data_IF_275300565720
#
_entry.id   IF_275300565720
#
_cell.length_a   1.000
_cell.length_b   1.000
_cell.length_c   1.000
_cell.angle_alpha   90.00
_cell.angle_beta   90.00
_cell.angle_gamma   90.00
#
_symmetry.space_group_name_H-M   'P 1'
#
loop_
_entity.id
_entity.type
_entity.pdbx_description
1 polymer ?
#
# COMPACT_ATOMS: atom_id res chain seq x y z
N UNK A 1 16.42 -7.66 -11.95
CA UNK A 1 15.98 -6.48 -11.77
C UNK A 1 15.33 -6.37 -11.02
N UNK A 2 14.91 -5.23 -10.41
CA UNK A 2 14.23 -4.50 -9.44
C UNK A 2 13.31 -3.90 -10.48
N UNK A 3 12.38 -3.77 -9.46
CA UNK A 3 10.64 -3.32 -10.15
C UNK A 3 10.22 -2.53 -9.16
N UNK A 4 9.92 -1.27 -9.18
CA UNK A 4 9.57 -0.44 -8.59
C UNK A 4 8.50 0.17 -8.92
N UNK A 5 7.35 0.26 -7.78
CA UNK A 5 5.95 0.56 -7.85
C UNK A 5 5.53 1.77 -6.95
N UNK A 6 6.16 2.96 -7.32
CA UNK A 6 5.87 4.01 -7.33
C UNK A 6 5.00 4.90 -7.86
N UNK A 7 3.79 6.30 -7.20
CA UNK A 7 3.13 6.78 -7.52
C UNK A 7 3.65 8.58 -7.08
N UNK A 8 4.22 8.64 -6.50
CA UNK A 8 4.34 9.51 -5.94
C UNK A 8 5.45 10.45 -6.19
N UNK A 9 5.87 11.23 -6.28
CA UNK A 9 7.12 12.49 -6.24
C UNK A 9 7.92 12.11 -4.57
N UNK A 10 7.47 12.13 -3.71
CA UNK A 10 8.33 11.99 -2.90
C UNK A 10 8.27 13.11 -1.77
N UNK A 11 6.98 13.84 -1.90
CA UNK A 11 6.71 14.91 -1.53
C UNK A 11 5.25 15.22 -0.45
N UNK A 12 5.30 15.02 0.81
CA UNK A 12 3.72 15.15 1.23
C UNK A 12 3.36 16.51 1.26
N UNK A 13 2.19 16.45 1.23
CA UNK A 13 1.54 17.58 1.39
C UNK A 13 0.62 17.39 2.28
N UNK A 14 0.36 16.77 2.82
CA UNK A 14 -0.87 16.31 4.01
C UNK A 14 -1.38 15.03 4.36
N UNK A 15 -2.14 14.36 5.52
CA UNK A 15 -2.73 13.74 5.93
C UNK A 15 -4.05 13.28 6.09
N UNK A 16 -4.95 12.32 5.79
CA UNK A 16 -5.76 11.74 5.59
C UNK A 16 -6.20 10.35 6.56
N UNK A 17 -6.96 10.94 7.43
CA UNK A 17 -7.88 9.69 7.92
C UNK A 17 -9.30 9.66 8.22
N UNK A 18 -9.63 9.02 9.53
CA UNK A 18 -11.60 9.08 9.69
C UNK A 18 -11.46 10.14 11.18
N UNK A 19 -12.64 10.10 11.50
CA UNK A 19 -12.86 10.47 12.82
C UNK A 19 -13.87 9.16 13.34
N UNK A 20 -14.19 8.70 14.78
CA UNK A 20 -14.89 7.73 14.95
C UNK A 20 -13.92 6.77 15.81
N UNK A 21 -14.53 5.80 15.57
CA UNK A 21 -14.27 4.05 16.67
C UNK A 21 -13.82 3.25 15.21
N UNK A 22 -13.65 3.83 14.36
CA UNK A 22 -13.54 2.83 12.57
C UNK A 22 -11.60 2.96 12.85
N UNK A 23 -11.54 1.69 12.06
CA UNK A 23 -9.92 1.53 11.42
C UNK A 23 -10.18 2.02 10.08
N UNK A 24 -8.81 2.80 9.44
CA UNK A 24 -8.72 3.17 8.45
C UNK A 24 -7.87 2.19 7.40
N UNK A 25 -8.32 1.91 5.83
CA UNK A 25 -7.28 1.40 5.16
C UNK A 25 -7.29 2.53 3.74
N UNK A 26 -6.22 2.38 3.50
CA UNK A 26 -5.60 3.12 2.26
C UNK A 26 -5.14 2.08 1.32
N UNK A 27 -4.53 2.32 -0.37
CA UNK A 27 -4.40 1.31 -0.98
C UNK A 27 -3.88 2.22 -2.17
N UNK A 28 -2.70 2.25 -2.87
CA UNK A 28 -2.28 2.43 -4.05
C UNK A 28 -2.57 1.09 -5.07
N UNK A 29 -2.93 1.55 -6.36
CA UNK A 29 -3.47 0.52 -7.02
C UNK A 29 -2.03 0.79 -8.43
N UNK A 30 -1.03 0.13 -8.75
CA UNK A 30 0.05 -0.34 -9.17
C UNK A 30 -0.18 -0.93 -10.96
N UNK A 31 0.17 -0.47 -11.73
CA UNK A 31 0.30 -1.43 -12.92
C UNK A 31 1.75 -1.83 -13.54
N UNK A 32 2.72 -2.91 -12.89
CA UNK A 32 3.82 -3.01 -13.57
C UNK A 32 3.88 -3.77 -14.67
N UNK A 33 4.81 -3.14 -15.80
CA UNK A 33 5.19 -3.63 -16.68
C UNK A 33 4.51 -4.83 -16.92
N UNK A 34 3.94 -5.43 -18.13
CA UNK A 34 3.76 -7.34 -18.45
C UNK A 34 5.23 -8.02 -18.24
N UNK A 35 5.83 -7.50 -18.65
CA UNK A 35 7.31 -7.79 -19.34
C UNK A 35 8.16 -8.55 -17.56
N UNK A 36 7.93 -7.68 -16.60
CA UNK A 36 8.32 -8.01 -15.37
C UNK A 36 7.92 -9.52 -14.81
N UNK A 37 6.75 -9.50 -15.03
CA UNK A 37 6.29 -10.66 -14.91
C UNK A 37 6.67 -12.46 -15.16
N UNK A 38 6.81 -12.96 -13.86
CA UNK A 38 6.79 -13.22 -12.60
C UNK A 38 7.90 -12.25 -11.73
N UNK A 39 7.49 -11.89 -10.74
CA UNK A 39 8.65 -11.19 -9.66
C UNK A 39 7.89 -11.01 -8.15
N UNK A 40 8.75 -11.12 -7.57
CA UNK A 40 8.40 -11.28 -6.15
C UNK A 40 8.69 -9.43 -5.35
N UNK A 41 7.89 -8.79 -4.62
CA UNK A 41 7.57 -8.15 -4.19
C UNK A 41 8.29 -8.30 -2.53
N UNK A 42 9.08 -7.66 -2.12
CA UNK A 42 10.33 -7.86 -1.12
C UNK A 42 10.31 -7.11 0.30
N UNK A 43 9.99 -5.78 -1.04
CA UNK A 43 9.78 -4.69 0.73
C UNK A 43 8.82 -3.72 0.32
N UNK A 44 7.89 -2.87 0.98
CA UNK A 44 7.28 -1.99 0.94
C UNK A 44 7.77 -0.95 2.21
N UNK A 45 7.68 0.63 0.90
CA UNK A 45 8.01 1.20 1.63
C UNK A 45 6.57 2.65 2.27
N UNK A 46 6.47 2.92 3.18
CA UNK A 46 5.19 3.89 3.57
C UNK A 46 5.72 5.41 4.28
N UNK A 47 5.43 6.48 4.36
CA UNK A 47 5.87 7.85 4.97
C UNK A 47 4.40 8.02 5.87
N UNK A 48 5.08 8.40 7.26
CA UNK A 48 3.62 8.81 8.18
C UNK A 48 4.20 9.98 8.58
N UNK A 49 3.44 11.26 8.11
CA UNK A 49 3.92 12.48 9.03
C UNK A 49 3.54 12.78 10.31
N UNK A 50 4.46 13.78 11.12
CA UNK A 50 3.68 13.73 12.26
C UNK A 50 2.77 14.90 12.17
N UNK A 51 2.28 15.74 11.43
CA UNK A 51 1.12 16.19 11.47
C UNK A 51 -0.11 15.54 11.29
N UNK A 52 -0.09 14.04 11.02
CA UNK A 52 -0.92 13.55 11.06
C UNK A 52 -1.65 12.44 12.55
N UNK A 53 -1.02 12.78 13.58
CA UNK A 53 -0.80 12.41 14.82
C UNK A 53 -0.71 11.21 15.30
N UNK A 54 0.44 10.19 13.94
CA UNK A 54 0.51 9.28 14.17
C UNK A 54 1.69 9.38 15.40
N UNK A 55 2.01 8.16 16.24
CA UNK A 55 3.07 8.08 16.76
C UNK A 55 3.83 6.78 16.68
N UNK A 56 5.07 6.54 17.09
CA UNK A 56 5.63 5.57 16.79
C UNK A 56 5.60 4.57 17.71
N UNK A 57 5.71 2.98 17.40
CA UNK A 57 4.70 2.12 17.86
C UNK A 57 2.93 1.81 17.34
N UNK A 58 2.89 2.60 17.21
CA UNK A 58 1.27 2.77 16.18
C UNK A 58 1.11 1.24 15.49
N UNK A 59 0.33 0.22 15.44
CA UNK A 59 -0.24 -0.96 15.21
C UNK A 59 -0.37 -0.99 13.32
N UNK A 60 0.06 -0.99 12.59
CA UNK A 60 -0.37 -1.18 11.20
C UNK A 60 -0.24 -2.73 10.88
N UNK A 61 -1.20 -2.60 9.50
CA UNK A 61 -1.27 -3.88 8.62
C UNK A 61 -1.14 -3.48 7.32
N UNK A 62 0.14 -4.14 6.83
CA UNK A 62 0.68 -3.90 5.71
C UNK A 62 -0.16 -4.92 4.87
N UNK A 63 -0.41 -4.83 3.51
CA UNK A 63 -1.59 -5.43 3.00
C UNK A 63 -0.98 -5.48 1.43
N UNK A 64 -1.24 -6.58 0.51
CA UNK A 64 -1.00 -6.85 -0.89
C UNK A 64 -1.88 -7.68 -1.06
N UNK A 65 -2.44 -7.29 -2.72
CA UNK A 65 -3.47 -7.86 -3.58
C UNK A 65 -2.70 -7.95 -4.91
N UNK A 66 -3.39 -8.96 -5.49
CA UNK A 66 -3.60 -8.80 -7.23
C UNK A 66 -4.68 -8.63 -7.77
N UNK A 67 -4.95 -7.65 -8.75
CA UNK A 67 -6.23 -7.49 -10.12
C UNK A 67 -5.85 -7.83 -11.31
N UNK A 68 -6.51 -8.91 -11.95
CA UNK A 68 -6.00 -9.06 -12.98
C UNK A 68 -7.45 -8.49 -14.19
N UNK A 69 -8.05 -8.08 -13.48
CA UNK A 69 -8.85 -7.17 -14.88
C UNK A 69 -8.79 -6.04 -15.24
N UNK A 70 -8.05 -5.03 -14.55
CA UNK A 70 -8.05 -4.11 -15.34
C UNK A 70 -8.62 -2.72 -15.26
N UNK A 71 -9.81 -3.50 -13.66
CA UNK A 71 -11.00 -2.49 -13.53
C UNK A 71 -10.10 -1.13 -12.92
N UNK A 72 -10.77 0.09 -13.50
CA UNK A 72 -10.11 1.09 -12.27
C UNK A 72 -10.50 1.03 -10.70
N UNK A 73 -11.36 0.76 -10.43
CA UNK A 73 -11.56 0.41 -8.95
C UNK A 73 -11.21 -1.10 -8.52
N UNK A 74 -9.95 -1.02 -7.95
CA UNK A 74 -8.95 -2.10 -7.22
C UNK A 74 -9.77 -2.78 -6.73
N UNK A 75 -10.80 -2.71 -6.43
CA UNK A 75 -11.36 -3.93 -5.65
C UNK A 75 -12.21 -4.86 -6.10
N UNK A 76 -12.92 -4.56 -7.53
CA UNK A 76 -13.54 -4.93 -8.45
C UNK A 76 -12.09 -6.23 -9.40
N UNK A 77 -12.87 -7.76 -8.79
CA UNK A 77 -11.44 -8.72 -9.03
C UNK A 77 -10.28 -8.66 -8.48
N UNK A 78 -10.00 -7.88 -7.24
CA UNK A 78 -9.40 -8.52 -5.95
C UNK A 78 -8.98 -9.43 -5.97
N UNK A 79 -8.05 -10.15 -5.36
CA UNK A 79 -7.46 -11.31 -4.44
C UNK A 79 -6.86 -10.71 -3.38
N UNK A 80 -6.97 -11.16 -2.46
CA UNK A 80 -5.43 -10.62 -1.11
C UNK A 80 -4.98 -11.77 -1.39
N UNK A 81 -3.59 -11.37 -1.07
CA UNK A 81 -2.29 -12.08 -1.24
C UNK A 81 -1.39 -12.24 0.32
N UNK A 82 -1.77 -11.51 0.88
CA UNK A 82 -0.50 -10.89 2.14
C UNK A 82 -1.05 -10.01 2.91
N UNK A 83 -1.31 -10.08 4.44
CA UNK A 83 -1.08 -9.31 5.35
C UNK A 83 0.19 -9.54 5.88
N UNK A 84 0.95 -8.33 6.70
CA UNK A 84 2.26 -8.04 7.96
C UNK A 84 1.70 -7.19 8.84
N UNK A 85 1.26 -7.58 10.07
CA UNK A 85 1.13 -6.91 11.10
C UNK A 85 2.74 -6.16 11.48
N UNK A 86 2.67 -5.01 11.52
CA UNK A 86 3.81 -4.08 12.25
C UNK A 86 3.36 -2.97 12.82
N UNK A 87 4.14 -2.04 13.02
CA UNK A 87 4.11 -1.05 13.81
C UNK A 87 4.88 0.25 12.96
N UNK A 88 4.55 1.52 12.98
CA UNK A 88 5.31 2.96 12.53
C UNK A 88 6.79 2.41 13.51
N UNK A 89 7.45 3.10 12.18
CA UNK A 89 9.36 2.95 13.12
C UNK A 89 9.31 4.42 13.12
N UNK A 90 9.09 5.27 12.68
CA UNK A 90 9.39 6.66 12.52
C UNK A 90 8.42 7.88 11.67
N UNK A 91 8.12 9.16 11.89
CA UNK A 91 7.57 9.84 11.50
C UNK A 91 8.75 10.32 11.23
N UNK A 92 7.79 11.67 9.96
CA UNK A 92 8.71 12.56 8.99
C UNK A 92 9.65 11.65 8.11
N UNK A 93 9.99 10.38 7.68
CA UNK A 93 10.76 9.95 7.31
C UNK A 93 9.88 8.12 6.29
N UNK A 94 10.71 8.08 5.61
CA UNK A 94 10.61 6.47 5.22
C UNK A 94 10.44 5.23 6.07
N UNK A 95 8.89 4.56 5.76
CA UNK A 95 9.64 3.76 7.10
C UNK A 95 9.40 2.22 5.73
N UNK A 96 10.98 1.55 6.22
CA UNK A 96 11.34 0.83 5.15
C UNK A 96 10.64 -0.74 6.12
N UNK A 97 9.75 -1.53 5.25
CA UNK A 97 9.43 -2.57 5.61
C UNK A 97 10.16 -3.95 4.42
N UNK A 98 10.91 -4.58 4.84
CA UNK A 98 11.31 -5.78 4.19
C UNK A 98 10.25 -6.49 4.66
N UNK A 99 9.91 -7.54 3.47
CA UNK A 99 8.62 -8.31 4.15
C UNK A 99 9.41 -10.18 4.42
N UNK A 100 8.77 -10.42 5.17
CA UNK A 100 9.25 -11.53 6.05
C UNK A 100 9.20 -12.94 5.25
N UNK A 101 8.53 -12.25 4.15
CA UNK A 101 8.17 -14.03 2.97
C UNK A 101 8.05 -12.95 1.62
N UNK A 102 8.67 -13.31 0.65
CA UNK A 102 8.25 -12.35 -0.84
C UNK A 102 6.93 -12.84 -0.48
N UNK A 103 6.01 -11.59 -1.54
CA UNK A 103 5.05 -12.18 -2.10
C UNK A 103 5.20 -12.35 -3.79
N UNK A 104 4.89 -13.56 -4.40
CA UNK A 104 5.13 -13.99 -5.85
C UNK A 104 3.84 -13.21 -6.30
N UNK A 105 4.33 -12.61 -7.82
CA UNK A 105 3.35 -11.54 -8.88
C UNK A 105 3.42 -12.68 -9.79
N UNK A 106 2.75 -13.42 -10.04
CA UNK A 106 2.61 -14.56 -11.15
C UNK A 106 2.09 -13.90 -12.43
N UNK A 107 1.12 -13.26 -12.80
CA UNK A 107 0.50 -12.69 -13.82
C UNK A 107 0.51 -11.18 -13.92
N UNK A 108 1.00 -10.80 -15.53
CA UNK A 108 0.34 -9.32 -15.56
C UNK A 108 -1.29 -8.35 -14.91
N UNK A 109 -1.25 -7.45 -14.52
CA UNK A 109 -2.34 -7.40 -13.95
C UNK A 109 -2.03 -6.05 -13.01
N UNK A 110 -2.68 -5.74 -12.10
CA UNK A 110 -2.52 -4.59 -11.10
C UNK A 110 -1.99 -5.15 -9.65
N UNK A 111 -1.25 -4.61 -9.14
CA UNK A 111 -0.45 -4.84 -7.86
C UNK A 111 -1.30 -3.75 -6.65
N UNK A 112 -1.65 -4.04 -6.20
CA UNK A 112 -2.50 -3.16 -4.78
C UNK A 112 -1.49 -2.99 -3.55
N UNK A 113 -0.97 -2.49 -2.99
CA UNK A 113 -0.67 -2.11 -1.60
C UNK A 113 -0.96 -1.13 -0.78
N UNK A 114 -1.53 -1.58 0.34
CA UNK A 114 -1.86 -0.44 1.12
C UNK A 114 -1.79 -1.06 2.17
N UNK A 115 -1.95 0.26 3.40
CA UNK A 115 -2.31 -0.07 4.92
C UNK A 115 -3.54 -0.01 5.51
N UNK A 116 -3.15 -0.52 6.63
CA UNK A 116 -4.71 -0.50 7.91
C UNK A 116 -3.80 -0.08 8.83
N UNK A 117 -4.20 1.32 9.07
CA UNK A 117 -4.25 1.28 10.68
C UNK A 117 -5.21 1.22 11.51
N UNK A 118 -4.63 0.61 12.38
CA UNK A 118 -5.34 0.14 13.67
C UNK A 118 -5.56 0.49 14.97
N UNK A 119 -4.87 1.92 14.92
CA UNK A 119 -5.80 3.44 16.32
C UNK A 119 -6.34 3.63 15.62
N UNK A 120 -7.91 3.78 16.57
CA UNK A 120 -9.12 3.74 16.27
C UNK A 120 -9.35 5.53 16.44
N UNK A 121 -9.71 6.41 15.36
CA UNK A 121 -8.99 7.73 15.35
C UNK A 121 -9.97 8.66 16.34
N UNK A 122 -11.17 8.53 16.91
CA UNK A 122 -11.49 9.05 18.02
C UNK A 122 -12.13 10.46 17.36
N UNK A 123 -11.45 12.03 17.50
CA UNK A 123 -11.84 12.73 16.78
C UNK A 123 -10.71 12.87 15.94
N UNK A 124 -9.45 12.87 16.38
CA UNK A 124 -8.06 12.85 15.22
C UNK A 124 -7.65 11.96 15.47
N UNK A 125 -7.51 11.57 14.18
CA UNK A 125 -5.99 10.79 13.45
C UNK A 125 -5.97 10.58 11.87
N UNK A 126 -4.65 11.05 11.62
CA UNK A 126 -4.99 11.32 9.67
C UNK A 126 -3.67 10.77 9.08
N UNK A 127 -3.44 9.04 9.47
CA UNK A 127 -2.41 8.47 9.33
C UNK A 127 -1.76 8.35 7.68
N UNK A 128 -2.80 8.32 7.26
CA UNK A 128 -1.93 8.32 5.21
C UNK A 128 -1.62 9.31 4.82
N UNK A 129 -0.21 9.78 5.25
CA UNK A 129 0.68 10.71 4.42
C UNK A 129 -0.36 11.09 2.67
N UNK A 130 0.14 12.11 2.11
CA UNK A 130 -0.65 12.08 0.39
C UNK A 130 0.44 13.33 -0.02
N UNK A 131 0.72 12.71 -1.42
CA UNK A 131 1.17 13.50 -2.11
C UNK A 131 0.03 14.24 -3.62
N UNK A 132 -0.06 15.59 -3.26
CA UNK A 132 -1.06 16.18 -4.18
C UNK A 132 -0.87 16.62 -5.24
N UNK A 133 1.09 16.54 -5.68
CA UNK A 133 1.36 17.50 -6.39
C UNK A 133 0.71 16.72 -7.97
N UNK A 134 0.73 15.76 -8.23
CA UNK A 134 0.40 15.03 -9.29
C UNK A 134 -0.84 13.97 -9.07
N UNK A 135 -2.12 14.00 -9.53
CA UNK A 135 -2.64 12.52 -9.15
C UNK A 135 -2.35 11.73 -10.34
N UNK A 136 -2.38 10.28 -9.98
CA UNK A 136 -2.47 9.23 -11.05
C UNK A 136 -3.97 8.95 -11.28
N UNK A 137 -5.24 8.95 -10.54
CA UNK A 137 -6.28 8.29 -10.03
C UNK A 137 -6.31 6.93 -9.89
N UNK A 138 -5.45 6.57 -8.49
CA UNK A 138 -5.09 5.49 -8.04
C UNK A 138 -4.89 4.94 -6.73
N UNK A 139 -5.84 5.56 -5.53
CA UNK A 139 -5.33 5.93 -4.80
C UNK A 139 -6.53 5.83 -4.27
N UNK A 140 -6.55 4.88 -3.10
CA UNK A 140 -8.68 4.39 -2.65
C UNK A 140 -8.10 4.37 -1.01
N UNK A 141 -8.77 4.50 -0.39
CA UNK A 141 -9.35 4.04 0.86
C UNK A 141 -10.54 4.17 1.25
N UNK A 142 -10.88 3.47 2.50
CA UNK A 142 -11.93 2.69 2.92
C UNK A 142 -12.06 2.88 4.14
N UNK A 143 -13.44 2.27 4.71
CA UNK A 143 -13.69 1.51 6.30
C UNK A 143 -14.13 0.23 6.73
N UNK A 144 -14.21 -0.39 7.58
CA UNK A 144 -15.67 -1.48 8.01
C UNK A 144 -16.58 -0.71 8.87
N UNK A 145 -17.88 -1.84 8.43
CA UNK A 145 -19.16 -1.35 9.54
C UNK A 145 -18.38 -1.99 11.21
N UNK A 146 -17.37 -2.40 11.12
CA UNK A 146 -16.92 -3.27 12.53
C UNK A 146 -15.52 -3.10 12.72
N UNK A 147 -15.44 -3.01 13.96
CA UNK A 147 -13.70 -2.94 14.54
C UNK A 147 -13.65 -4.12 15.69
N UNK A 148 -13.21 -5.10 15.60
CA UNK A 148 -12.08 -4.81 14.66
C UNK A 148 -11.76 -5.16 13.42
N UNK A 149 -11.10 -4.71 12.32
CA UNK A 149 -10.73 -5.22 10.68
C UNK A 149 -11.04 -6.80 10.56
N UNK A 150 -11.21 -6.57 9.07
CA UNK A 150 -11.59 -8.67 9.23
C UNK A 150 -9.47 -9.05 9.49
N UNK A 151 -10.26 -10.43 10.00
CA UNK A 151 -8.15 -10.56 9.57
C UNK A 151 -7.64 -11.15 8.12
N UNK A 152 -8.61 -11.22 7.37
CA UNK A 152 -8.73 -11.47 6.19
C UNK A 152 -9.03 -10.22 5.42
N UNK A 153 -8.43 -9.19 4.98
CA UNK A 153 -9.45 -7.85 4.55
C UNK A 153 -9.06 -7.55 3.09
N UNK A 154 -10.64 -8.50 2.86
CA UNK A 154 -11.21 -8.57 1.46
C UNK A 154 -11.39 -6.97 0.96
N UNK A 155 -10.99 -6.52 -0.30
CA UNK A 155 -11.32 -5.14 -1.01
C UNK A 155 -13.27 -5.28 -1.85
N UNK A 156 -14.06 -4.39 -1.62
CA UNK A 156 -13.60 -3.24 -0.86
C UNK A 156 -13.85 -3.49 0.33
N UNK A 157 -13.47 -2.92 1.68
CA UNK A 157 -14.50 -2.58 2.81
C UNK A 157 -15.87 -2.27 2.74
N UNK A 158 -16.62 -2.94 4.07
CA UNK A 158 -18.37 -3.41 3.71
C UNK A 158 -19.09 -2.09 4.21
N UNK A 159 -18.37 -0.75 4.66
CA UNK A 159 -19.24 0.67 4.46
C UNK A 159 -18.58 1.19 3.70
N UNK A 160 -17.36 1.65 3.61
CA UNK A 160 -17.17 2.70 2.65
C UNK A 160 -16.20 2.10 1.87
N UNK A 161 -16.11 2.93 0.69
CA UNK A 161 -14.39 2.64 -0.59
C UNK A 161 -14.32 3.90 -1.20
N UNK A 162 -13.76 4.80 -1.67
CA UNK A 162 -13.79 5.76 -2.90
C UNK A 162 -12.54 5.95 -2.89
N UNK A 163 -12.09 6.48 -4.57
CA UNK A 163 -10.86 7.06 -5.09
C UNK A 163 -10.72 8.36 -3.61
N UNK A 164 -9.84 8.13 -3.83
CA UNK A 164 -9.34 9.33 -2.86
C UNK A 164 -9.26 10.82 -3.57
N UNK A 165 -9.13 11.23 -4.79
CA UNK A 165 -9.42 12.31 -5.19
C UNK A 165 -11.05 12.66 -5.62
N UNK A 166 -12.13 12.17 -5.24
CA UNK A 166 -13.24 12.68 -4.67
C UNK A 166 -13.05 13.70 -3.79
N UNK A 167 -11.98 13.77 -3.02
CA UNK A 167 -11.87 15.02 -1.75
C UNK A 167 -10.82 15.18 -1.65
N UNK A 168 -9.59 15.11 -2.20
CA UNK A 168 -8.49 14.89 -2.44
C UNK A 168 -7.46 14.48 -3.04
N UNK A 169 -6.94 15.26 -4.34
CA UNK A 169 -6.62 14.52 -5.72
C UNK A 169 -5.33 14.13 -5.46
N UNK A 170 -4.78 13.24 -5.45
CA UNK A 170 -2.97 12.83 -4.68
C UNK A 170 -2.77 11.55 -5.03
N UNK A 171 -1.57 10.87 -4.41
CA UNK A 171 -1.21 9.91 -4.50
C UNK A 171 -0.73 8.89 -2.85
N UNK A 172 -0.99 8.17 -2.60
CA UNK A 172 -0.37 8.14 -1.38
C UNK A 172 1.05 7.43 -1.15
N UNK A 173 1.43 8.06 -0.07
CA UNK A 173 3.27 7.71 0.06
C UNK A 173 3.11 6.37 0.42
N UNK A 174 2.90 5.56 -0.52
CA UNK A 174 2.84 3.94 -0.01
C UNK A 174 3.71 3.78 -1.99
N UNK A 175 4.85 2.56 -1.39
CA UNK A 175 5.34 2.20 -2.82
C UNK A 175 5.66 0.56 -2.77
N UNK A 176 6.12 0.15 -3.42
CA UNK A 176 6.98 -1.35 -3.42
C UNK A 176 7.74 -1.73 -4.40
N UNK A 177 8.45 -2.13 -3.95
CA UNK A 177 10.11 -2.75 -4.50
C UNK A 177 10.21 -4.66 -4.80
N UNK A 178 10.35 -4.76 -5.79
CA UNK A 178 10.54 -6.28 -6.10
C UNK A 178 11.77 -6.68 -6.92
N UNK A 179 12.10 -7.60 -6.87
CA UNK A 179 12.95 -8.47 -7.57
C UNK A 179 12.60 -9.22 -8.45
N UNK A 180 12.95 -10.06 -9.73
CA UNK A 180 13.24 -10.94 -10.45
C UNK A 180 14.54 -11.86 -9.60
N UNK A 181 13.94 -13.18 -9.59
CA UNK A 181 14.73 -14.27 -9.40
C UNK A 181 15.70 -14.73 -10.84
N UNK A 182 15.11 -14.02 -11.74
CA UNK A 182 15.95 -14.58 -13.36
C UNK A 182 17.61 -14.19 -13.71
N UNK A 183 18.34 -14.21 -12.45
CA UNK A 183 19.77 -13.86 -12.64
C UNK A 183 20.58 -13.72 -11.54
N UNK A 184 20.43 -15.13 -11.59
CA UNK A 184 21.74 -16.11 -10.82
C UNK A 184 22.90 -15.49 -11.35
N UNK A 185 24.08 -14.73 -11.33
CA UNK A 185 25.73 -14.91 -12.19
C UNK A 185 26.13 -15.94 -12.21
N UNK A 186 25.94 -16.86 -13.38
CA UNK A 186 26.59 -18.17 -13.54
C UNK A 186 27.92 -17.38 -13.62
N UNK A 187 29.18 -18.10 -12.73
CA UNK A 187 30.56 -17.58 -13.01
C UNK A 187 30.71 -18.53 -14.04
N UNK A 188 31.29 -17.80 -15.80
CA UNK A 188 31.40 -18.06 -16.49
C UNK A 188 33.01 -18.87 -16.09
N UNK A 189 33.32 -19.84 -15.85
CA UNK A 189 34.30 -21.01 -15.59
C UNK A 189 35.11 -21.17 -17.08
N UNK A 190 35.85 -20.51 -17.32
CA UNK A 190 36.47 -20.70 -18.52
C UNK A 190 37.85 -21.51 -18.03
N UNK A 191 37.77 -22.39 -18.52
CA UNK A 191 39.30 -22.94 -18.17
C UNK A 191 40.56 -22.45 -19.63
#
# INVERSE_FOLDING_TARGET
MVVELILDDGTVDNGIGIGGDLEFIWVNRFTPDPGVFPFNLDQVQIYFDSEGLCVVGDEIVIVVYENTTGNTNPAVGSNWLYSYPTTIKALNAWNIYDLPAPVELNGPGDVVIGVIALEVPGSSYWPAAIDQTTTQTRSWAGWWKSSPPPDVPTLPPDDTWTLIDAYFPGNWMVRGFGSNTRYSYIPLLFK
#
